data_IF_093535029607
#
_entry.id   IF_093535029607
#
_cell.length_a   1.000
_cell.length_b   1.000
_cell.length_c   1.000
_cell.angle_alpha   90.00
_cell.angle_beta   90.00
_cell.angle_gamma   90.00
#
_symmetry.space_group_name_H-M   'P 1'
#
loop_
_entity.id
_entity.type
_entity.pdbx_description
1 polymer ?
#
# COMPACT_ATOMS: atom_id res chain seq x y z
N UNK A 1 -4.81 4.12 13.57
CA UNK A 1 -4.18 2.95 12.37
C UNK A 1 -5.18 1.70 12.79
N UNK A 2 -4.97 0.91 11.22
CA UNK A 2 -5.18 -0.24 11.74
C UNK A 2 -4.23 -1.27 12.83
N UNK A 3 -5.19 -1.80 13.79
CA UNK A 3 -3.50 -2.34 14.06
C UNK A 3 -4.01 -4.11 14.27
N UNK A 4 -4.71 -4.62 13.63
CA UNK A 4 -5.16 -5.94 13.54
C UNK A 4 -6.45 -6.09 12.53
N UNK A 5 -6.02 -7.11 11.75
CA UNK A 5 -7.48 -7.60 10.91
C UNK A 5 -7.35 -9.19 11.39
N UNK A 6 -8.61 -9.65 11.60
CA UNK A 6 -9.00 -10.76 11.78
C UNK A 6 -10.14 -11.24 10.83
N UNK A 7 -9.82 -12.39 9.95
CA UNK A 7 -11.04 -13.57 8.81
C UNK A 7 -10.88 -14.60 9.75
N UNK A 8 -12.89 -14.76 9.45
CA UNK A 8 -12.97 -15.85 9.31
C UNK A 8 -13.92 -16.74 8.20
N UNK A 9 -13.83 -17.71 7.39
CA UNK A 9 -14.61 -18.10 6.48
C UNK A 9 -14.78 -17.08 5.16
N UNK A 10 -13.40 -16.37 4.96
CA UNK A 10 -13.45 -15.31 4.26
C UNK A 10 -12.76 -16.33 2.96
N UNK A 11 -13.25 -16.30 1.96
CA UNK A 11 -12.37 -16.71 0.58
C UNK A 11 -11.20 -17.59 1.31
N UNK A 12 -10.21 -17.85 1.01
CA UNK A 12 -9.03 -18.79 1.67
C UNK A 12 -8.64 -18.73 2.99
N UNK A 13 -9.12 -17.54 3.57
CA UNK A 13 -9.06 -17.36 5.06
C UNK A 13 -10.06 -17.93 5.92
N UNK A 14 -9.27 -19.02 6.40
CA UNK A 14 -10.71 -19.50 7.41
C UNK A 14 -11.05 -19.43 9.09
N UNK A 15 -9.23 -18.99 9.50
CA UNK A 15 -9.69 -18.72 10.93
C UNK A 15 -8.08 -18.18 11.26
N UNK A 16 -7.59 -16.74 10.60
CA UNK A 16 -6.59 -16.04 10.34
C UNK A 16 -6.76 -15.09 10.82
N UNK A 17 -5.73 -14.02 11.52
CA UNK A 17 -5.53 -12.81 11.73
C UNK A 17 -4.05 -11.94 11.70
N UNK A 18 -3.81 -10.96 11.42
CA UNK A 18 -2.39 -10.59 11.31
C UNK A 18 -2.50 -8.72 12.10
N UNK A 19 -1.59 -8.71 13.08
CA UNK A 19 -1.66 -7.43 13.71
C UNK A 19 -0.79 -6.65 12.51
N UNK A 20 -1.01 -5.31 12.40
CA UNK A 20 -0.28 -4.82 11.26
C UNK A 20 0.42 -3.73 12.08
N UNK A 21 1.50 -2.96 11.45
CA UNK A 21 2.13 -2.22 11.64
C UNK A 21 2.14 -1.21 10.91
N UNK A 22 3.00 0.40 11.21
CA UNK A 22 2.89 1.38 9.72
C UNK A 22 3.19 0.92 8.88
N UNK A 23 4.61 0.12 8.88
CA UNK A 23 4.59 -0.16 7.47
C UNK A 23 4.58 -1.77 7.61
N UNK A 24 4.17 -2.59 6.47
CA UNK A 24 4.02 -4.08 6.19
C UNK A 24 4.21 -4.52 4.83
N UNK A 25 5.08 -5.46 4.69
CA UNK A 25 5.78 -6.22 3.97
C UNK A 25 4.92 -7.51 4.15
N UNK A 26 4.08 -7.52 2.64
CA UNK A 26 3.35 -9.45 3.04
C UNK A 26 3.65 -10.02 1.64
N UNK A 27 4.39 -11.08 1.91
CA UNK A 27 4.99 -12.13 0.71
C UNK A 27 4.44 -13.42 1.33
N UNK A 28 4.42 -14.70 0.11
CA UNK A 28 3.84 -15.89 0.37
C UNK A 28 3.72 -16.15 -1.47
N UNK A 29 2.95 -17.35 -1.70
CA UNK A 29 2.61 -17.84 -2.88
C UNK A 29 1.63 -17.37 -3.35
N UNK A 30 1.18 -17.68 -4.70
CA UNK A 30 -0.04 -17.70 -5.28
C UNK A 30 -1.32 -18.28 -4.82
N UNK A 31 -2.47 -16.97 -4.43
CA UNK A 31 -3.58 -17.65 -3.94
C UNK A 31 -2.86 -17.82 -2.26
N UNK A 32 -2.43 -17.64 -1.66
CA UNK A 32 -2.04 -17.51 0.21
C UNK A 32 -2.71 -16.07 0.76
N UNK A 33 -3.48 -15.44 -0.19
CA UNK A 33 -4.66 -14.27 0.57
C UNK A 33 -3.94 -12.83 0.63
N UNK A 34 -2.72 -12.53 0.45
CA UNK A 34 -2.24 -10.95 -0.15
C UNK A 34 -2.74 -10.11 -0.74
N UNK A 35 -3.64 -10.61 -1.97
CA UNK A 35 -4.42 -9.52 -2.31
C UNK A 35 -5.68 -9.75 -1.35
N UNK A 36 -6.29 -11.10 -1.03
CA UNK A 36 -7.64 -10.59 0.06
C UNK A 36 -7.36 -9.84 1.25
N UNK A 37 -6.14 -9.69 1.80
CA UNK A 37 -6.12 -8.27 2.56
C UNK A 37 -6.33 -7.25 1.88
N UNK A 38 -5.34 -6.87 1.07
CA UNK A 38 -6.16 -5.72 0.57
C UNK A 38 -7.32 -5.41 -0.16
N UNK A 39 -7.93 -6.53 -0.39
CA UNK A 39 -9.78 -6.07 -0.99
C UNK A 39 -10.34 -6.13 0.41
N UNK A 40 -9.92 -6.82 1.75
CA UNK A 40 -10.42 -6.33 2.71
C UNK A 40 -10.68 -5.07 3.22
N UNK A 41 -9.31 -4.53 2.87
CA UNK A 41 -9.03 -3.17 3.28
C UNK A 41 -9.86 -2.25 2.44
N UNK A 42 -9.89 -2.21 1.15
CA UNK A 42 -10.82 -1.56 0.40
C UNK A 42 -12.13 -1.76 0.42
N UNK A 43 -12.63 -3.03 0.47
CA UNK A 43 -13.97 -3.26 1.56
C UNK A 43 -14.39 -2.17 2.53
N UNK A 44 -13.66 -2.33 3.80
CA UNK A 44 -13.24 -1.18 4.79
C UNK A 44 -13.91 -0.16 4.22
N UNK A 45 -13.15 0.64 3.64
CA UNK A 45 -13.50 2.05 2.49
C UNK A 45 -14.67 1.83 2.09
N UNK A 46 -15.02 1.41 1.21
CA UNK A 46 -16.30 1.50 0.70
C UNK A 46 -17.83 1.26 1.66
N UNK A 47 -17.87 0.76 2.63
CA UNK A 47 -18.77 0.82 3.57
C UNK A 47 -18.32 1.45 4.59
N UNK A 48 -17.00 2.00 5.08
CA UNK A 48 -17.44 3.19 5.45
C UNK A 48 -17.85 4.27 5.37
N UNK A 49 -18.05 4.30 4.10
CA UNK A 49 -18.49 5.86 3.41
C UNK A 49 -20.48 5.21 3.83
N UNK A 50 -21.01 4.48 4.50
CA UNK A 50 -22.50 4.22 4.30
C UNK A 50 -22.79 4.32 6.06
N UNK A 51 -24.33 4.06 6.60
CA UNK A 51 -24.42 4.05 7.74
C UNK A 51 -24.14 2.59 8.49
N UNK A 52 -23.12 2.27 9.58
CA UNK A 52 -23.16 0.56 10.02
C UNK A 52 -24.46 0.42 9.97
N UNK A 53 -25.06 -0.86 10.15
CA UNK A 53 -25.83 -1.72 10.82
C UNK A 53 -26.17 -1.72 12.12
N UNK A 54 -27.18 -1.91 12.67
CA UNK A 54 -27.46 -1.75 14.48
C UNK A 54 -27.23 -2.69 15.01
N UNK A 55 -27.09 -3.69 14.39
CA UNK A 55 -26.82 -4.91 14.90
C UNK A 55 -25.82 -5.59 14.29
N UNK A 56 -25.11 -6.30 14.89
CA UNK A 56 -23.52 -7.16 14.22
C UNK A 56 -24.05 -8.27 13.25
N UNK A 57 -23.62 -8.76 12.28
CA UNK A 57 -24.00 -9.33 10.93
C UNK A 57 -24.03 -10.99 12.38
N UNK A 58 -24.96 -11.44 11.90
CA UNK A 58 -25.37 -12.65 13.02
C UNK A 58 -24.43 -13.83 13.05
N UNK A 59 -24.53 -13.89 14.19
CA UNK A 59 -23.45 -15.30 14.76
C UNK A 59 -23.59 -16.78 14.17
N UNK A 60 -24.09 -16.86 12.81
CA UNK A 60 -24.04 -17.82 12.13
C UNK A 60 -23.05 -17.70 11.48
N UNK A 61 -22.05 -19.15 11.53
CA UNK A 61 -20.67 -18.99 11.38
C UNK A 61 -20.45 -18.70 9.30
N UNK A 62 -21.04 -17.66 9.21
CA UNK A 62 -20.89 -17.26 7.48
C UNK A 62 -19.29 -16.35 7.54
N UNK A 63 -18.99 -15.49 7.24
CA UNK A 63 -17.62 -15.07 6.74
C UNK A 63 -17.68 -13.81 6.85
N UNK A 64 -17.09 -13.57 7.89
CA UNK A 64 -16.95 -12.09 8.44
C UNK A 64 -15.17 -11.54 8.76
N UNK A 65 -15.01 -10.36 8.64
CA UNK A 65 -13.87 -9.46 8.69
C UNK A 65 -13.56 -8.67 10.18
N UNK A 66 -12.76 -8.45 10.91
CA UNK A 66 -12.76 -7.94 12.14
C UNK A 66 -11.62 -7.23 12.09
N UNK A 67 -11.67 -5.40 12.40
CA UNK A 67 -10.58 -4.83 12.43
C UNK A 67 -10.58 -4.16 13.49
N UNK A 68 -9.87 -4.17 14.41
CA UNK A 68 -9.07 -3.54 15.26
C UNK A 68 -8.13 -2.22 15.10
N UNK A 69 -8.09 -1.22 15.81
CA UNK A 69 -7.57 0.29 15.98
C UNK A 69 -6.69 0.04 16.60
N UNK A 70 -5.37 1.29 16.60
CA UNK A 70 -4.66 1.93 17.38
C UNK A 70 -5.01 2.99 17.87
N UNK A 71 -4.78 3.13 19.21
CA UNK A 71 -5.23 4.67 19.70
C UNK A 71 -5.44 6.01 18.65
N UNK A 72 -5.61 6.57 18.88
CA UNK A 72 -6.85 6.74 19.62
C UNK A 72 -8.29 5.92 19.73
N UNK A 73 -8.23 5.15 18.85
CA UNK A 73 -9.33 4.34 18.29
C UNK A 73 -9.67 2.83 18.70
N UNK A 74 -8.54 3.15 19.84
CA UNK A 74 -8.73 1.14 20.56
C UNK A 74 -9.77 0.52 21.08
N UNK A 75 -10.65 1.39 21.61
CA UNK A 75 -12.12 1.15 22.05
C UNK A 75 -13.18 1.11 20.96
N UNK A 76 -12.95 0.98 19.41
CA UNK A 76 -13.94 1.05 18.33
C UNK A 76 -13.46 -0.56 17.88
N UNK A 77 -14.27 -1.46 17.72
CA UNK A 77 -14.43 -2.74 16.52
C UNK A 77 -15.58 -2.54 14.79
N UNK A 78 -14.46 -1.99 14.11
CA UNK A 78 -15.49 -2.61 13.08
C UNK A 78 -15.20 -4.12 13.03
N UNK A 79 -16.33 -4.41 12.44
CA UNK A 79 -16.80 -5.85 11.62
C UNK A 79 -17.52 -5.86 10.34
N UNK A 80 -17.32 -6.68 9.53
CA UNK A 80 -17.67 -6.81 8.10
C UNK A 80 -18.45 -8.33 7.95
N UNK A 81 -19.61 -8.13 7.69
CA UNK A 81 -20.43 -9.47 7.61
C UNK A 81 -20.62 -9.67 6.00
N UNK A 82 -20.09 -10.76 5.30
CA UNK A 82 -20.33 -11.12 3.66
C UNK A 82 -21.65 -12.12 3.91
N UNK A 83 -22.31 -11.83 2.40
CA UNK A 83 -23.28 -12.58 2.30
C UNK A 83 -22.38 -14.29 1.96
N UNK A 84 -22.81 -15.47 2.29
CA UNK A 84 -22.45 -16.64 2.39
C UNK A 84 -22.53 -16.97 0.90
N UNK A 85 -23.23 -16.22 -0.06
CA UNK A 85 -23.57 -17.06 -1.62
C UNK A 85 -22.07 -16.13 -2.13
N UNK A 86 -21.92 -15.43 -1.94
CA UNK A 86 -21.12 -14.31 -2.89
C UNK A 86 -19.72 -14.04 -2.33
N UNK A 87 -19.41 -14.36 -1.36
CA UNK A 87 -18.31 -13.50 -0.63
C UNK A 87 -18.13 -12.33 -0.16
N UNK A 88 -19.20 -11.51 -0.43
CA UNK A 88 -19.01 -10.36 -0.85
C UNK A 88 -19.48 -9.85 0.65
N UNK A 89 -18.67 -8.54 0.96
CA UNK A 89 -19.22 -8.41 2.56
C UNK A 89 -19.76 -6.46 2.08
N UNK A 90 -21.08 -6.66 2.57
CA UNK A 90 -21.93 -5.65 2.29
C UNK A 90 -22.29 -5.35 3.87
N UNK A 91 -22.48 -5.66 4.99
CA UNK A 91 -22.99 -5.44 6.09
C UNK A 91 -21.42 -4.83 6.98
N UNK A 92 -21.32 -3.76 7.41
CA UNK A 92 -20.63 -2.66 8.17
C UNK A 92 -21.48 -2.60 9.25
N UNK A 93 -20.81 -2.87 10.21
CA UNK A 93 -20.97 -2.99 12.20
C UNK A 93 -19.90 -2.21 13.01
N UNK A 94 -20.03 -1.47 13.78
CA UNK A 94 -19.45 -1.01 14.56
C UNK A 94 -19.48 -0.84 16.12
N UNK A 95 -18.53 -1.38 17.28
CA UNK A 95 -18.72 -1.65 18.35
C UNK A 95 -17.72 -0.54 18.88
N UNK A 96 -18.37 0.73 19.41
CA UNK A 96 -17.81 1.80 19.87
C UNK A 96 -18.40 2.37 21.60
N UNK A 97 -17.45 2.94 21.98
CA UNK A 97 -18.38 4.02 23.83
C UNK A 97 -19.74 4.75 23.50
N UNK A 98 -20.47 3.97 23.98
CA UNK A 98 -22.22 4.84 24.42
C UNK A 98 -21.69 6.19 24.46
N UNK A 99 -22.81 6.87 23.60
CA UNK A 99 -22.65 8.30 24.09
C UNK A 99 -22.04 9.47 22.59
N UNK A 100 -22.24 10.56 22.80
CA UNK A 100 -21.02 11.76 21.94
C UNK A 100 -19.87 11.64 21.73
N UNK A 101 -19.08 11.07 22.73
CA UNK A 101 -17.35 11.25 22.73
C UNK A 101 -17.52 10.05 22.10
N UNK A 102 -17.55 8.70 21.61
CA UNK A 102 -17.72 7.43 20.75
C UNK A 102 -18.58 7.66 19.57
N UNK A 103 -19.44 8.42 19.22
CA UNK A 103 -19.83 9.03 18.05
C UNK A 103 -19.16 10.01 17.42
N UNK A 104 -18.24 10.74 17.84
CA UNK A 104 -17.38 11.70 17.27
C UNK A 104 -16.28 11.05 17.14
N UNK A 105 -15.68 10.28 17.85
CA UNK A 105 -14.34 8.93 17.34
C UNK A 105 -14.86 8.23 16.21
N UNK A 106 -15.72 7.79 15.93
CA UNK A 106 -16.18 7.41 14.80
C UNK A 106 -16.35 7.94 13.92
N UNK A 107 -16.75 9.15 13.82
CA UNK A 107 -17.17 10.16 12.15
C UNK A 107 -15.61 10.41 12.34
N UNK A 108 -14.70 10.72 12.84
CA UNK A 108 -12.57 10.66 13.08
C UNK A 108 -12.52 9.62 12.10
N UNK A 109 -12.79 8.69 12.61
CA UNK A 109 -12.38 6.97 12.05
C UNK A 109 -12.63 7.18 10.77
N UNK A 110 -14.13 7.19 10.79
CA UNK A 110 -14.87 6.78 9.89
C UNK A 110 -14.61 7.90 8.27
N UNK A 111 -13.88 9.09 8.27
CA UNK A 111 -13.38 9.89 7.29
C UNK A 111 -11.99 9.37 7.06
N UNK A 112 -11.09 9.11 7.89
CA UNK A 112 -9.89 8.48 7.17
C UNK A 112 -9.84 6.76 7.07
N UNK A 113 -10.54 5.74 7.34
CA UNK A 113 -11.21 4.72 6.43
C UNK A 113 -11.57 5.17 4.91
N UNK A 114 -12.20 6.34 4.74
CA UNK A 114 -12.62 6.60 3.29
C UNK A 114 -11.44 6.83 2.72
N UNK A 115 -10.07 7.53 2.81
CA UNK A 115 -9.26 8.00 2.45
C UNK A 115 -8.01 6.22 1.84
N UNK A 116 -8.49 5.69 2.54
CA UNK A 116 -7.84 3.96 2.11
C UNK A 116 -7.56 4.11 0.72
N UNK A 117 -6.22 3.64 -0.07
CA UNK A 117 -6.23 3.60 -1.20
C UNK A 117 -5.74 2.14 -1.62
N UNK A 118 -5.61 1.49 -2.73
CA UNK A 118 -4.89 0.34 -3.32
C UNK A 118 -4.43 0.80 -4.75
N UNK A 119 -3.17 0.50 -5.22
CA UNK A 119 -2.61 0.79 -5.93
C UNK A 119 -2.08 -0.66 -6.93
N UNK A 120 -2.36 -0.74 -8.43
CA UNK A 120 -1.40 -1.71 -9.03
C UNK A 120 -1.28 -0.93 -10.05
N UNK A 121 -0.08 -0.24 -10.55
CA UNK A 121 0.61 0.15 -11.52
C UNK A 121 0.90 -0.63 -12.89
N UNK A 122 0.11 0.03 -13.36
CA UNK A 122 0.12 -0.57 -15.24
C UNK A 122 1.02 0.90 -16.25
N UNK A 123 2.27 0.15 -16.44
CA UNK A 123 2.89 1.73 -16.95
C UNK A 123 2.38 1.73 -18.14
N UNK A 124 1.77 0.94 -19.22
CA UNK A 124 1.15 1.70 -20.30
C UNK A 124 0.29 2.57 -20.31
N UNK A 125 -0.48 2.71 -19.31
CA UNK A 125 -1.21 3.29 -18.97
C UNK A 125 -0.61 5.09 -18.14
N UNK A 126 0.13 4.83 -17.53
CA UNK A 126 1.09 5.62 -16.87
C UNK A 126 1.64 6.77 -17.60
N UNK A 127 2.04 6.52 -19.06
CA UNK A 127 3.00 6.29 -19.82
C UNK A 127 2.16 7.60 -21.12
N UNK A 128 0.80 7.36 -20.94
CA UNK A 128 -0.32 8.11 -21.69
C UNK A 128 -0.18 9.24 -21.35
N UNK A 129 -0.43 10.33 -22.09
CA UNK A 129 -1.13 11.52 -21.56
C UNK A 129 -2.42 11.82 -21.05
N UNK A 130 -2.60 12.38 -20.11
CA UNK A 130 -3.77 12.23 -19.27
C UNK A 130 -4.57 13.89 -19.12
N UNK A 131 -5.74 13.83 -19.02
CA UNK A 131 -6.37 14.98 -19.13
C UNK A 131 -6.34 15.65 -17.65
N UNK A 132 -5.84 17.30 -17.54
CA UNK A 132 -6.02 17.81 -16.14
C UNK A 132 -7.40 17.26 -15.29
N UNK A 133 -8.21 17.31 -15.70
CA UNK A 133 -9.79 17.24 -14.98
C UNK A 133 -10.01 15.74 -14.05
N UNK A 134 -8.56 14.80 -14.43
CA UNK A 134 -8.45 13.33 -14.17
C UNK A 134 -7.82 13.75 -12.81
N UNK A 135 -6.37 15.02 -12.22
CA UNK A 135 -6.54 15.39 -11.17
C UNK A 135 -7.12 15.63 -9.85
N UNK A 136 -6.77 15.88 -8.62
CA UNK A 136 -5.86 16.07 -8.04
C UNK A 136 -4.95 14.62 -7.40
N UNK A 137 -6.07 13.10 -7.37
CA UNK A 137 -5.93 12.22 -6.90
C UNK A 137 -5.16 11.24 -7.65
N UNK A 138 -4.12 10.50 -7.29
CA UNK A 138 -3.85 9.57 -8.51
C UNK A 138 -4.30 8.37 -8.58
N UNK A 139 -4.40 7.66 -9.91
CA UNK A 139 -5.28 6.50 -10.17
C UNK A 139 -4.74 5.32 -9.84
N UNK A 140 -5.66 4.32 -9.58
CA UNK A 140 -4.84 3.21 -9.04
C UNK A 140 -4.00 2.49 -9.95
N UNK A 141 -4.21 2.45 -11.26
CA UNK A 141 -2.97 2.17 -11.77
C UNK A 141 -1.99 3.04 -12.63
N UNK A 142 -1.85 4.33 -11.41
CA UNK A 142 -1.34 5.67 -11.93
C UNK A 142 -1.63 6.41 -13.44
N UNK A 143 -2.79 5.78 -14.29
CA UNK A 143 -2.97 6.40 -15.49
C UNK A 143 -2.56 7.70 -15.83
N UNK A 144 -3.09 8.48 -14.78
CA UNK A 144 -3.22 10.12 -14.85
C UNK A 144 -1.92 10.86 -14.07
N UNK A 145 -0.60 9.87 -14.17
CA UNK A 145 0.59 10.66 -13.49
C UNK A 145 0.71 12.19 -13.61
N UNK A 146 0.62 12.15 -15.27
CA UNK A 146 1.11 13.49 -15.95
C UNK A 146 0.26 14.77 -15.52
N UNK A 147 -1.18 14.37 -15.07
CA UNK A 147 -2.11 15.24 -14.46
C UNK A 147 -1.95 15.28 -13.18
N UNK A 148 -2.01 14.76 -12.12
CA UNK A 148 -1.49 14.64 -10.80
C UNK A 148 -0.09 16.11 -10.49
N UNK A 149 0.72 15.35 -11.70
CA UNK A 149 2.50 16.48 -11.69
C UNK A 149 1.75 17.84 -12.23
N UNK A 150 1.32 17.77 -13.42
CA UNK A 150 1.15 19.13 -13.56
C UNK A 150 -0.09 20.14 -12.58
N UNK A 151 -0.49 19.33 -12.02
CA UNK A 151 -1.50 19.79 -10.80
C UNK A 151 -0.46 20.79 -9.96
N UNK A 152 0.02 19.51 -9.16
CA UNK A 152 0.61 20.01 -8.33
C UNK A 152 1.94 20.93 -8.52
N UNK A 153 2.73 21.06 -9.74
CA UNK A 153 3.35 22.14 -10.61
C UNK A 153 2.68 23.56 -10.44
N UNK A 154 1.33 23.67 -10.40
CA UNK A 154 0.73 25.21 -10.44
C UNK A 154 -0.12 25.07 -8.91
N UNK A 155 -0.39 24.11 -8.19
CA UNK A 155 -0.86 24.21 -6.70
C UNK A 155 -0.42 23.92 -5.32
N UNK A 156 0.56 23.13 -5.53
CA UNK A 156 1.40 23.01 -4.76
C UNK A 156 2.90 22.41 -5.28
N UNK A 157 3.28 23.29 -5.21
CA UNK A 157 5.02 24.03 -5.97
C UNK A 157 6.14 23.38 -5.36
N UNK A 158 6.01 23.39 -4.18
CA UNK A 158 6.64 22.96 -2.93
C UNK A 158 7.08 21.89 -3.06
N UNK A 159 5.68 20.89 -2.90
CA UNK A 159 5.77 19.40 -3.26
C UNK A 159 6.03 18.87 -4.41
N UNK A 160 5.99 19.54 -5.71
CA UNK A 160 6.35 19.35 -6.84
C UNK A 160 8.10 19.20 -7.09
N UNK A 161 8.49 20.39 -6.22
CA UNK A 161 10.22 20.58 -6.24
C UNK A 161 10.42 19.62 -5.40
N UNK A 162 9.88 19.73 -4.11
CA UNK A 162 10.66 17.97 -3.36
C UNK A 162 10.72 16.76 -4.36
N UNK A 163 9.56 16.62 -4.91
CA UNK A 163 9.67 15.21 -5.79
C UNK A 163 10.29 15.38 -6.62
N UNK A 164 10.18 16.27 -7.69
CA UNK A 164 11.28 16.24 -8.46
C UNK A 164 13.13 16.71 -8.65
N UNK A 165 13.32 16.87 -6.98
CA UNK A 165 14.29 16.92 -6.62
C UNK A 165 14.67 15.19 -6.29
N UNK A 166 13.67 14.72 -5.64
CA UNK A 166 14.59 13.20 -5.06
C UNK A 166 14.26 12.39 -6.51
N UNK A 167 13.23 12.60 -7.32
CA UNK A 167 13.47 12.06 -8.47
C UNK A 167 14.75 11.88 -9.47
N UNK A 168 15.67 13.02 -9.34
CA UNK A 168 17.13 13.11 -10.06
C UNK A 168 17.77 13.02 -9.26
N UNK A 169 17.40 12.58 -7.76
CA UNK A 169 18.46 11.89 -6.71
C UNK A 169 18.53 10.38 -6.99
N UNK A 170 17.26 9.83 -7.35
CA UNK A 170 17.52 8.73 -7.60
C UNK A 170 17.62 8.05 -8.90
N UNK A 171 17.54 9.17 -9.87
CA UNK A 171 17.24 8.42 -11.31
C UNK A 171 18.67 9.68 -12.08
N UNK A 172 19.91 9.36 -11.50
CA UNK A 172 20.56 10.55 -12.26
C UNK A 172 20.97 10.80 -13.72
N UNK A 173 20.24 10.10 -14.63
CA UNK A 173 20.12 10.17 -15.81
C UNK A 173 19.04 11.30 -16.49
N UNK A 174 18.64 11.88 -15.40
CA UNK A 174 17.48 12.72 -15.51
C UNK A 174 18.10 14.58 -14.86
N UNK A 175 17.45 15.37 -15.47
CA UNK A 175 18.08 16.84 -14.90
C UNK A 175 16.87 17.48 -14.43
N UNK A 176 15.26 16.92 -14.30
CA UNK A 176 13.76 17.36 -14.18
C UNK A 176 12.97 16.49 -14.91
N UNK A 177 11.68 16.69 -14.38
CA UNK A 177 10.73 16.28 -15.07
C UNK A 177 10.11 17.84 -15.69
N UNK A 178 9.19 17.59 -16.59
CA UNK A 178 8.79 18.56 -17.35
C UNK A 178 7.11 18.11 -17.80
N UNK A 179 6.24 18.61 -17.77
CA UNK A 179 5.18 18.91 -18.17
C UNK A 179 4.56 19.83 -19.22
N UNK A 180 4.23 19.73 -20.64
CA UNK A 180 3.83 19.68 -21.79
C UNK A 180 2.42 19.46 -22.13
N UNK A 181 2.08 20.54 -22.45
CA UNK A 181 0.62 20.33 -23.66
C UNK A 181 0.29 19.18 -24.79
N UNK A 182 -0.27 18.35 -24.22
CA UNK A 182 -0.51 17.20 -25.25
C UNK A 182 -1.81 17.41 -26.16
N UNK A 183 -2.04 16.13 -27.05
CA UNK A 183 -3.13 16.70 -28.34
C UNK A 183 -4.01 16.06 -27.57
N UNK A 184 -5.03 16.96 -27.48
CA UNK A 184 -6.87 17.22 -27.24
C UNK A 184 -7.10 17.46 -25.69
N UNK A 185 -5.97 19.06 -25.62
CA UNK A 185 -5.78 19.40 -23.97
C UNK A 185 -5.45 18.45 -23.03
N UNK A 186 -5.11 17.38 -23.70
CA UNK A 186 -4.23 16.26 -22.35
C UNK A 186 -2.89 17.06 -21.83
N UNK A 187 -1.58 16.73 -20.64
CA UNK A 187 -1.05 16.74 -20.16
C UNK A 187 0.01 15.69 -20.48
N UNK A 188 0.90 15.63 -20.98
CA UNK A 188 2.09 14.82 -21.52
C UNK A 188 3.70 14.87 -20.21
N UNK A 189 3.72 14.15 -19.75
CA UNK A 189 5.49 13.78 -19.15
C UNK A 189 6.16 13.76 -19.94
N UNK A 190 7.39 14.47 -19.44
CA UNK A 190 8.52 14.50 -19.64
C UNK A 190 9.55 14.31 -18.95
N UNK A 191 10.85 13.65 -19.35
CA UNK A 191 11.95 14.18 -18.47
C UNK A 191 13.58 14.58 -19.26
N UNK A 192 13.88 15.64 -18.77
CA UNK A 192 15.25 16.38 -19.41
C UNK A 192 16.67 15.61 -18.87
N UNK A 193 17.08 14.57 -20.39
CA UNK A 193 18.08 14.39 -19.97
C UNK A 193 19.61 14.53 -19.23
N UNK A 194 20.03 14.67 -18.66
CA UNK A 194 21.35 15.06 -17.61
C UNK A 194 22.66 14.96 -19.13
N UNK A 195 23.15 14.48 -19.84
CA UNK A 195 24.05 14.76 -20.94
C UNK A 195 23.52 15.31 -21.76
N UNK A 196 22.19 15.53 -22.53
CA UNK A 196 22.39 16.51 -23.64
C UNK A 196 21.66 17.66 -23.14
N UNK A 197 21.30 17.95 -21.95
CA UNK A 197 20.50 19.26 -21.65
C UNK A 197 19.12 19.57 -22.04
N UNK A 198 18.89 19.76 -23.51
CA UNK A 198 17.98 19.95 -24.38
C UNK A 198 16.51 18.85 -24.62
N UNK A 199 17.29 17.72 -24.52
CA UNK A 199 17.07 16.16 -25.62
C UNK A 199 15.57 15.96 -23.93
N UNK A 200 14.44 16.23 -24.26
CA UNK A 200 13.62 15.26 -23.28
C UNK A 200 12.72 14.16 -23.88
N UNK A 201 13.02 13.23 -23.07
CA UNK A 201 12.37 12.15 -23.43
C UNK A 201 10.53 11.74 -23.11
N UNK A 202 10.17 11.29 -23.34
CA UNK A 202 8.26 10.58 -23.27
C UNK A 202 8.23 10.20 -22.02
N UNK A 203 7.54 9.81 -21.32
CA UNK A 203 6.92 8.76 -20.41
C UNK A 203 6.75 7.55 -21.27
N UNK A 204 6.50 7.53 -22.09
CA UNK A 204 5.88 6.26 -23.13
C UNK A 204 8.03 5.57 -23.61
N UNK A 205 8.58 6.45 -22.89
CA UNK A 205 10.46 5.84 -23.23
C UNK A 205 10.73 5.37 -21.93
N UNK A 206 10.03 6.16 -20.91
CA UNK A 206 10.40 5.27 -19.43
C UNK A 206 10.65 4.33 -19.45
N UNK A 207 11.40 3.86 -18.52
CA UNK A 207 11.59 2.67 -18.17
C UNK A 207 10.32 1.43 -17.47
N UNK A 208 9.61 0.85 -16.97
CA UNK A 208 8.57 0.04 -16.46
C UNK A 208 9.12 1.15 -15.06
N UNK A 209 10.39 0.61 -14.42
CA UNK A 209 10.64 0.67 -13.12
C UNK A 209 10.52 2.58 -13.19
N UNK A 210 11.13 3.22 -14.02
CA UNK A 210 11.43 4.65 -13.37
C UNK A 210 9.57 4.85 -13.51
N UNK A 211 8.82 4.72 -14.09
CA UNK A 211 7.23 4.81 -14.07
C UNK A 211 6.30 4.62 -12.42
N UNK A 212 6.72 2.99 -12.25
CA UNK A 212 6.69 2.99 -10.53
C UNK A 212 7.58 3.78 -9.70
N UNK A 213 8.54 4.27 -9.80
CA UNK A 213 9.68 4.96 -9.11
C UNK A 213 8.79 6.04 -8.75
N UNK A 214 8.80 6.70 -10.00
CA UNK A 214 8.17 8.18 -9.95
C UNK A 214 6.46 8.06 -9.68
N UNK A 215 5.53 7.30 -9.54
CA UNK A 215 4.08 7.06 -8.48
C UNK A 215 4.36 6.50 -7.24
N UNK A 216 5.52 6.27 -6.97
CA UNK A 216 6.03 5.85 -5.46
C UNK A 216 6.19 6.90 -4.95
N UNK A 217 7.09 7.43 -5.74
CA UNK A 217 7.33 9.18 -5.27
C UNK A 217 6.16 10.08 -4.94
N UNK A 218 5.41 9.89 -6.18
CA UNK A 218 3.87 10.70 -5.93
C UNK A 218 2.98 10.49 -4.82
N UNK A 219 3.34 9.43 -4.30
CA UNK A 219 2.48 8.76 -2.91
C UNK A 219 3.54 9.56 -1.94
N UNK A 220 4.47 9.46 -1.75
CA UNK A 220 5.55 9.71 -0.30
C UNK A 220 5.42 11.21 -0.53
N UNK A 221 5.66 11.72 -1.35
CA UNK A 221 5.63 13.45 -1.33
C UNK A 221 4.58 13.93 -1.67
N UNK A 222 2.94 13.20 -1.74
CA UNK A 222 1.88 14.30 -1.13
C UNK A 222 1.44 14.88 -0.47
N UNK A 223 1.25 15.97 -0.51
CA UNK A 223 0.48 17.06 0.91
C UNK A 223 -0.70 16.71 1.40
N UNK A 224 -1.37 15.90 0.97
CA UNK A 224 -2.64 14.88 1.66
C UNK A 224 -2.77 13.82 1.24
N UNK A 225 -1.65 12.63 2.24
CA UNK A 225 -1.54 11.40 1.93
C UNK A 225 -2.97 10.29 2.17
N UNK A 226 -3.27 9.39 1.34
CA UNK A 226 -4.21 8.61 2.26
C UNK A 226 -3.78 7.93 3.75
N UNK A 227 -5.14 7.74 4.56
CA UNK A 227 -4.83 7.11 5.56
C UNK A 227 -3.56 5.65 5.66
N UNK A 228 -4.35 4.82 4.58
CA UNK A 228 -3.62 3.12 4.21
C UNK A 228 -3.16 3.46 2.87
N UNK A 229 -2.08 3.15 2.48
CA UNK A 229 -1.80 2.75 0.83
C UNK A 229 -1.48 1.32 0.96
N UNK A 230 -2.08 1.02 0.29
CA UNK A 230 -2.03 -0.62 -0.76
C UNK A 230 -1.42 -0.49 -1.96
N UNK A 231 0.25 -1.50 -1.95
CA UNK A 231 1.00 -1.74 -3.07
C UNK A 231 0.63 -2.58 -3.20
N UNK A 232 0.66 -3.66 -4.47
CA UNK A 232 0.78 -4.37 -4.93
C UNK A 232 1.89 -4.60 -6.10
N UNK A 233 2.55 -6.06 -5.51
CA UNK A 233 4.00 -5.99 -6.19
C UNK A 233 4.86 -4.48 -5.97
N UNK A 234 5.03 -4.00 -5.28
CA UNK A 234 5.58 -2.65 -5.52
C UNK A 234 7.33 -2.37 -5.64
N UNK A 235 7.88 -3.54 -5.67
CA UNK A 235 9.12 -4.13 -6.50
C UNK A 235 9.10 -4.54 -8.28
N UNK A 236 8.00 -4.30 -8.97
CA UNK A 236 7.98 -4.67 -10.02
C UNK A 236 8.52 -4.12 -11.22
N UNK A 237 9.29 -5.11 -11.83
CA UNK A 237 10.24 -4.05 -13.26
C UNK A 237 11.41 -2.89 -12.20
N UNK A 238 11.22 -2.96 -10.89
CA UNK A 238 12.89 -2.56 -10.57
C UNK A 238 14.01 -3.53 -10.64
N UNK A 239 15.28 -2.99 -10.50
CA UNK A 239 16.32 -3.02 -10.09
C UNK A 239 16.82 -3.66 -8.44
N UNK A 240 17.33 -4.94 -8.03
CA UNK A 240 17.10 -5.03 -7.17
C UNK A 240 17.81 -4.04 -5.72
N UNK A 241 19.10 -3.38 -6.64
CA UNK A 241 19.98 -2.44 -6.43
C UNK A 241 19.26 -1.20 -5.98
N UNK A 242 17.87 -1.03 -6.34
CA UNK A 242 17.11 0.24 -6.05
C UNK A 242 16.15 -0.07 -4.62
N UNK A 243 16.50 -1.79 -4.13
CA UNK A 243 15.24 -2.03 -3.28
C UNK A 243 15.05 -0.80 -2.19
N UNK A 244 16.57 -0.62 -1.29
CA UNK A 244 16.31 -0.09 -0.22
C UNK A 244 15.99 1.27 -0.79
N UNK A 245 16.29 2.13 -1.92
CA UNK A 245 15.45 3.30 -2.20
C UNK A 245 13.97 3.28 -2.35
N UNK A 246 13.97 2.12 -2.89
CA UNK A 246 12.13 1.89 -2.59
C UNK A 246 11.87 1.91 -1.18
N UNK A 247 12.65 1.03 -0.43
CA UNK A 247 11.93 0.78 0.91
C UNK A 247 11.78 2.46 1.74
N UNK A 248 13.27 3.02 1.58
CA UNK A 248 13.42 4.25 2.33
C UNK A 248 11.88 5.57 2.10
N UNK A 249 11.82 4.97 0.82
CA UNK A 249 10.58 5.87 0.10
C UNK A 249 9.51 5.68 0.79
N UNK A 250 9.15 4.30 0.89
CA UNK A 250 7.82 3.72 1.55
C UNK A 250 7.98 4.28 2.89
N UNK A 251 9.38 4.42 3.52
CA UNK A 251 9.23 5.09 5.20
C UNK A 251 9.42 6.24 5.48
N UNK A 252 9.21 6.74 4.43
CA UNK A 252 8.95 8.25 4.52
C UNK A 252 7.08 8.38 4.58
N UNK A 253 6.40 7.85 3.82
CA UNK A 253 5.09 7.42 4.26
C UNK A 253 4.98 7.22 5.62
N UNK A 254 5.29 5.95 5.70
CA UNK A 254 4.94 5.43 7.36
C UNK A 254 5.69 6.09 8.48
N UNK A 255 6.55 6.73 8.45
CA UNK A 255 7.41 6.96 9.19
C UNK A 255 7.80 8.59 9.30
N UNK A 256 6.66 9.36 8.49
CA UNK A 256 7.15 10.84 8.32
C UNK A 256 8.22 11.11 9.54
N UNK A 257 8.21 11.50 10.85
CA UNK A 257 8.76 11.89 11.60
C UNK A 257 10.20 11.73 11.40
N UNK A 258 10.65 10.70 11.24
CA UNK A 258 11.74 10.37 11.30
C UNK A 258 12.47 11.03 10.30
N UNK A 259 11.60 11.18 9.30
CA UNK A 259 12.02 12.00 8.30
C UNK A 259 11.79 13.61 8.49
N UNK A 260 12.06 13.95 9.48
CA UNK A 260 11.63 15.33 10.20
C UNK A 260 10.18 16.25 9.39
N UNK A 261 9.21 15.44 8.98
CA UNK A 261 8.02 15.78 8.81
C UNK A 261 7.02 16.07 9.42
N UNK A 262 6.39 17.14 9.72
CA UNK A 262 5.22 17.13 10.48
C UNK A 262 3.45 16.80 9.50
N UNK A 263 3.54 15.41 9.39
CA UNK A 263 2.56 15.38 9.19
C UNK A 263 2.09 13.48 9.92
N UNK A 264 0.51 13.72 9.52
CA UNK A 264 0.25 12.12 9.81
C UNK A 264 0.75 10.67 9.24
N UNK A 265 1.23 9.96 10.15
CA UNK A 265 1.91 8.57 9.51
C UNK A 265 0.95 7.85 8.62
N UNK A 266 1.25 7.22 7.46
CA UNK A 266 0.37 6.77 6.25
C UNK A 266 0.58 5.34 6.27
N UNK A 267 -0.39 4.39 6.85
CA UNK A 267 -0.41 3.07 7.19
C UNK A 267 0.16 2.28 5.77
N UNK A 268 1.13 1.71 5.14
CA UNK A 268 1.84 0.84 4.10
C UNK A 268 1.67 -0.77 4.01
N UNK A 269 0.62 -1.07 3.52
CA UNK A 269 0.85 -2.54 2.88
C UNK A 269 1.10 -3.13 1.52
N UNK A 270 2.23 -3.54 1.42
CA UNK A 270 2.94 -4.00 0.29
C UNK A 270 2.83 -5.08 0.53
N UNK A 271 2.68 -5.53 -1.23
CA UNK A 271 2.78 -7.25 -1.34
C UNK A 271 4.11 -7.51 -2.12
N UNK A 272 5.50 -8.37 -2.49
CA UNK A 272 6.65 -8.95 -3.00
C UNK A 272 6.51 -10.21 -3.80
N UNK A 273 7.27 -10.39 -4.55
CA UNK A 273 7.96 -11.84 -4.71
C UNK A 273 9.20 -11.97 -4.72
N UNK A 274 10.13 -10.81 -4.39
CA UNK A 274 11.37 -10.74 -3.98
C UNK A 274 11.97 -10.92 -3.05
N UNK A 275 12.95 -12.16 -2.67
CA UNK A 275 13.91 -12.24 -1.40
C UNK A 275 14.65 -10.88 -1.39
N UNK A 276 15.19 -10.52 -2.26
CA UNK A 276 15.96 -9.31 -1.99
C UNK A 276 15.42 -8.20 -1.70
N UNK A 277 13.78 -7.87 -1.51
CA UNK A 277 13.23 -7.07 -1.27
C UNK A 277 13.07 -7.28 0.24
N UNK A 278 12.75 -8.59 0.66
CA UNK A 278 12.73 -8.62 2.16
C UNK A 278 13.97 -8.62 2.67
N UNK A 279 15.07 -8.95 1.94
CA UNK A 279 16.71 -8.56 2.76
C UNK A 279 16.25 -7.52 3.13
N UNK A 280 15.80 -6.35 2.25
CA UNK A 280 15.67 -4.90 3.25
C UNK A 280 15.22 -4.56 4.47
N UNK A 281 14.13 -5.98 5.49
CA UNK A 281 13.62 -5.73 6.10
C UNK A 281 14.47 -6.51 7.41
N UNK A 282 15.51 -6.91 7.47
CA UNK A 282 16.49 -7.90 8.34
C UNK A 282 16.68 -6.88 9.96
N UNK A 283 16.44 -6.08 9.63
CA UNK A 283 16.37 -5.24 10.56
C UNK A 283 14.79 -4.78 11.66
N UNK A 284 13.79 -5.13 11.03
CA UNK A 284 12.55 -5.21 11.16
C UNK A 284 11.39 -5.75 10.96
N UNK A 285 11.57 -7.83 11.19
CA UNK A 285 10.74 -8.48 11.83
C UNK A 285 9.56 -8.36 11.38
N UNK A 286 8.91 -8.01 12.39
CA UNK A 286 7.80 -6.87 12.44
C UNK A 286 6.43 -5.97 11.73
N UNK A 287 7.71 -5.81 10.90
CA UNK A 287 6.97 -5.64 9.38
C UNK A 287 6.47 -6.46 8.50
N UNK A 288 6.98 -7.31 8.55
CA UNK A 288 7.14 -8.82 7.30
C UNK A 288 6.29 -9.74 7.60
N UNK A 289 5.61 -9.82 7.26
CA UNK A 289 3.60 -10.50 7.04
C UNK A 289 3.95 -11.88 6.01
N UNK A 290 4.22 -13.17 6.71
CA UNK A 290 4.02 -14.21 5.73
C UNK A 290 2.56 -14.83 5.70
N UNK A 291 2.56 -14.35 4.45
CA UNK A 291 1.28 -15.03 3.62
C UNK A 291 1.72 -16.85 3.54
N UNK A 292 0.77 -17.99 4.45
CA UNK A 292 1.32 -19.08 4.04
C UNK A 292 -0.37 -20.15 3.40
N UNK A 293 -0.01 -20.87 2.62
CA UNK A 293 -1.03 -21.94 2.42
C UNK A 293 -1.25 -23.62 2.16
N UNK A 294 -1.86 -23.71 3.06
CA UNK A 294 -2.16 -24.93 3.47
C UNK A 294 -3.13 -26.06 2.75
N UNK A 295 -3.01 -26.15 1.85
CA UNK A 295 -4.24 -26.85 0.94
C UNK A 295 -5.17 -25.91 0.70
N UNK A 296 -6.39 -25.57 1.21
CA UNK A 296 -7.40 -24.73 1.11
C UNK A 296 -7.52 -23.65 1.91
N UNK A 297 -6.56 -23.85 2.69
CA UNK A 297 -6.76 -22.96 4.20
C UNK A 297 -5.64 -21.85 3.65
N UNK A 298 -5.51 -20.52 4.07
CA UNK A 298 -4.10 -19.77 3.74
C UNK A 298 -4.05 -18.72 5.34
N UNK A 299 -3.27 -18.86 5.58
CA UNK A 299 -2.56 -18.21 7.02
C UNK A 299 -2.12 -16.87 7.20
N UNK A 300 -1.76 -15.94 7.80
CA UNK A 300 -0.89 -14.70 8.04
C UNK A 300 -0.29 -15.26 9.39
N UNK A 301 0.94 -14.80 9.87
CA UNK A 301 2.20 -14.81 10.58
C UNK A 301 3.24 -13.51 10.41
N UNK A 302 3.47 -12.92 10.98
CA UNK A 302 4.74 -12.17 11.45
C UNK A 302 6.20 -12.57 11.65
N UNK A 303 7.21 -12.15 11.12
CA UNK A 303 8.05 -12.70 11.69
C UNK A 303 8.84 -12.50 12.25
N UNK A 304 8.42 -11.52 13.07
CA UNK A 304 9.05 -11.07 14.65
C UNK A 304 7.83 -12.09 15.77
N UNK A 305 6.61 -13.22 15.13
CA UNK A 305 5.83 -14.21 15.99
C UNK A 305 6.42 -15.34 16.16
N UNK A 306 7.56 -15.26 14.96
CA UNK A 306 8.42 -16.82 15.31
C UNK A 306 9.18 -17.10 16.40
N UNK A 307 9.31 -17.75 17.44
CA UNK A 307 10.28 -18.39 17.82
C UNK A 307 11.78 -18.81 17.68
N UNK A 308 11.87 -18.93 16.30
CA UNK A 308 13.33 -19.46 15.97
C UNK A 308 13.78 -18.27 14.74
N UNK A 309 13.25 -17.05 14.46
CA UNK A 309 13.48 -16.24 13.66
C UNK A 309 15.05 -15.40 13.70
N UNK A 310 15.26 -15.15 15.10
CA UNK A 310 16.57 -14.43 15.30
C UNK A 310 17.36 -15.48 15.29
N UNK A 311 17.35 -16.47 15.44
CA UNK A 311 18.43 -17.97 15.53
C UNK A 311 19.05 -17.77 14.02
N UNK A 312 17.40 -18.37 13.03
CA UNK A 312 17.64 -18.38 11.76
C UNK A 312 18.50 -17.02 11.26
N UNK A 313 18.00 -15.91 11.62
CA UNK A 313 18.44 -14.73 10.95
C UNK A 313 19.91 -14.39 11.26
N UNK A 314 20.57 -15.10 12.16
CA UNK A 314 22.18 -15.07 12.24
C UNK A 314 22.57 -16.32 11.24
N UNK A 315 22.27 -16.96 10.77
CA UNK A 315 23.16 -18.10 9.92
C UNK A 315 22.99 -17.50 8.84
N UNK A 316 21.88 -16.78 8.00
CA UNK A 316 21.36 -16.23 6.60
C UNK A 316 20.78 -15.35 6.66
N UNK A 317 20.71 -14.78 5.37
CA UNK A 317 19.77 -13.91 4.64
C UNK A 317 18.27 -14.23 5.04
N UNK A 318 17.56 -13.26 5.06
CA UNK A 318 16.02 -13.26 4.97
C UNK A 318 16.01 -14.07 3.64
N UNK A 319 15.97 -13.97 2.76
CA UNK A 319 15.89 -14.07 0.94
C UNK A 319 15.98 -15.02 0.79
N UNK A 320 17.42 -15.88 1.50
CA UNK A 320 17.66 -17.32 1.14
C UNK A 320 16.52 -17.92 2.17
N UNK A 321 16.30 -17.79 3.17
CA UNK A 321 15.72 -18.44 4.31
C UNK A 321 14.44 -18.90 3.29
N UNK A 322 14.07 -17.73 3.12
CA UNK A 322 12.69 -18.03 2.29
C UNK A 322 12.47 -18.69 0.87
N UNK A 323 13.74 -19.09 0.55
CA UNK A 323 13.69 -19.45 -1.12
C UNK A 323 13.85 -20.93 -0.61
N UNK A 324 14.92 -20.78 0.22
CA UNK A 324 14.76 -22.53 0.67
C UNK A 324 13.24 -23.39 1.33
N UNK A 325 12.43 -22.29 1.60
CA UNK A 325 11.53 -23.08 2.33
C UNK A 325 11.69 -22.75 3.92
N UNK A 326 12.80 -22.66 4.59
CA UNK A 326 12.68 -22.24 5.74
C UNK A 326 11.86 -21.49 6.68
N UNK A 327 11.51 -20.66 5.77
CA UNK A 327 10.79 -19.39 6.65
C UNK A 327 9.36 -20.19 6.12
N UNK A 328 9.10 -21.06 5.55
CA UNK A 328 7.31 -21.34 4.71
C UNK A 328 7.07 -19.93 4.03
N UNK A 329 5.70 -20.02 3.64
CA UNK A 329 5.36 -19.22 2.52
C UNK A 329 5.88 -19.37 1.09
N UNK A 330 6.07 -19.99 0.70
CA UNK A 330 6.61 -21.03 -0.13
C UNK A 330 5.49 -21.62 -1.19
N UNK A 331 5.52 -22.16 -2.35
CA UNK A 331 4.68 -22.27 -2.96
C UNK A 331 4.72 -24.11 -2.34
N UNK A 332 3.29 -24.89 -2.35
CA UNK A 332 3.93 -26.49 -1.86
C UNK A 332 4.08 -27.02 -3.04
N UNK A 333 5.13 -28.35 -2.77
CA UNK A 333 4.95 -29.35 -3.65
C UNK A 333 3.74 -30.05 -4.20
#
# INVERSE_FOLDING_TARGET
MIAAVQFRNFKALRSTGVKLAPFNLVLGPNGSGKTSLIQALLRLRSLAGLAPATEPPAGGGGPRIDFAFAAPFQDIGVSLGCSPDELVCNVLSVSRPPGPAGEALWEELRLRLRTIRAYLFDHYAMAVPAKPADAPELASNGGNLAAVLAHWQEHEPAAYAALGAEFCRLMPEFAGLVLRPGPGGTVELCARLQANGHECITAADFSQGTLYQLAILVLAFAPAPPAVVCLEEADRGMHPRSFRELRDTLYRLSYPRDEGMDRAPVQVITTTHSPYLLDQFREHPEEVILASKQGTAATFERLSDRADILELMKEAHLGDLWYSGILGGVPGE
#
